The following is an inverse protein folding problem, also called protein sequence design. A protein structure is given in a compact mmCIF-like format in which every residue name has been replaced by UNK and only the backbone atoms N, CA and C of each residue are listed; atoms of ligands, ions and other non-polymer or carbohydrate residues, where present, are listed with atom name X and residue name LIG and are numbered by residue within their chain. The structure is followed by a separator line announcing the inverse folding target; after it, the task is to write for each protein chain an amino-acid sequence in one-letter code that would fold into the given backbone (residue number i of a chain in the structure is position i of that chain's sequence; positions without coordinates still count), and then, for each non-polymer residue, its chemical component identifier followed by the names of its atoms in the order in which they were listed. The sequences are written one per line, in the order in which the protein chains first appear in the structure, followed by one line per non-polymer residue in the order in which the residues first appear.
data_IF_113283107608
#
_entry.id   IF_113283107608
#
_cell.length_a   1.000
_cell.length_b   1.000
_cell.length_c   1.000
_cell.angle_alpha   90.00
_cell.angle_beta   90.00
_cell.angle_gamma   90.00
#
_symmetry.space_group_name_H-M   'P 1'
#
loop_
_entity.id
_entity.type
_entity.pdbx_description
1 polymer ?
#
# COMPACT_ATOMS: atom_id res chain seq x y z
N UNK A 1 40.35 18.27 -2.17
CA UNK A 1 40.02 17.64 -0.77
C UNK A 1 38.41 17.01 -1.10
N UNK A 2 38.36 16.12 -1.89
CA UNK A 2 36.95 15.30 -1.96
C UNK A 2 37.16 14.54 -0.41
N UNK A 3 35.83 14.89 0.21
CA UNK A 3 35.39 14.32 1.66
C UNK A 3 34.38 13.44 0.99
N UNK A 4 34.47 12.34 1.50
CA UNK A 4 33.37 10.83 1.52
C UNK A 4 32.72 11.08 1.85
N UNK A 5 31.41 10.75 1.07
CA UNK A 5 30.06 10.27 1.32
C UNK A 5 30.10 8.79 2.00
N UNK A 6 30.31 8.96 2.98
CA UNK A 6 30.49 7.83 3.66
C UNK A 6 29.39 7.80 5.06
N UNK A 7 27.82 8.21 4.64
CA UNK A 7 26.54 7.71 5.36
C UNK A 7 25.44 7.38 5.06
N UNK A 8 25.63 6.86 4.15
CA UNK A 8 24.83 6.20 3.38
C UNK A 8 24.25 4.53 3.39
N UNK A 9 25.09 3.85 4.29
CA UNK A 9 25.73 2.42 4.71
C UNK A 9 24.09 2.29 5.12
N UNK A 10 23.74 3.21 6.47
CA UNK A 10 22.62 2.83 7.31
C UNK A 10 21.26 3.02 7.03
N UNK A 11 20.89 2.97 5.62
CA UNK A 11 19.32 2.67 5.24
C UNK A 11 19.47 1.02 4.90
N UNK A 12 18.39 0.35 6.18
CA UNK A 12 18.23 -0.74 5.95
C UNK A 12 17.85 -1.26 4.69
N UNK A 13 18.64 -2.47 4.22
CA UNK A 13 18.35 -2.36 2.27
C UNK A 13 17.08 -2.38 2.44
N UNK A 14 16.41 -2.04 1.26
CA UNK A 14 14.86 -2.52 0.69
C UNK A 14 14.99 -4.13 0.82
N UNK A 15 13.70 -4.79 0.85
CA UNK A 15 13.62 -6.40 0.69
C UNK A 15 13.41 -6.37 -0.35
N UNK A 16 14.45 -6.43 -1.22
CA UNK A 16 14.79 -6.69 -2.94
C UNK A 16 14.38 -8.06 -3.32
N UNK A 17 12.75 -7.87 -3.38
CA UNK A 17 12.32 -9.12 -4.03
C UNK A 17 13.25 -9.51 -5.06
N UNK A 18 13.50 -10.45 -5.55
CA UNK A 18 14.72 -10.80 -6.19
C UNK A 18 13.85 -11.12 -7.26
N UNK A 19 13.49 -9.66 -8.25
CA UNK A 19 13.32 -10.29 -9.57
C UNK A 19 13.70 -10.68 -10.44
N UNK A 20 14.80 -11.33 -10.76
CA UNK A 20 16.14 -11.69 -11.17
C UNK A 20 15.54 -13.10 -11.89
N UNK A 21 15.59 -14.04 -11.35
CA UNK A 21 15.44 -15.29 -11.32
C UNK A 21 14.57 -15.86 -12.09
N UNK A 22 13.37 -15.69 -11.49
CA UNK A 22 11.92 -16.40 -11.84
C UNK A 22 11.22 -15.37 -13.22
N UNK A 23 11.95 -15.13 -13.99
CA UNK A 23 12.14 -13.84 -14.89
C UNK A 23 12.15 -14.34 -16.63
N UNK A 24 12.65 -14.81 -17.15
CA UNK A 24 12.82 -14.92 -18.65
C UNK A 24 11.98 -15.70 -19.11
N UNK A 25 11.45 -16.86 -18.73
CA UNK A 25 10.25 -17.52 -18.97
C UNK A 25 8.76 -16.72 -18.76
N UNK A 26 8.59 -16.00 -17.66
CA UNK A 26 7.54 -15.28 -17.34
C UNK A 26 7.77 -14.22 -18.56
N UNK A 27 8.48 -13.48 -18.31
CA UNK A 27 8.86 -12.17 -19.43
C UNK A 27 8.53 -12.33 -20.74
N UNK A 28 9.06 -13.87 -21.27
CA UNK A 28 8.66 -13.88 -22.72
C UNK A 28 7.22 -14.36 -23.08
N UNK A 29 6.64 -14.86 -22.11
CA UNK A 29 5.33 -15.39 -22.12
C UNK A 29 4.44 -14.24 -21.72
N UNK A 30 4.81 -12.87 -21.13
CA UNK A 30 4.09 -11.86 -20.56
C UNK A 30 4.20 -10.84 -21.86
N UNK A 31 5.60 -10.97 -22.91
CA UNK A 31 5.60 -9.62 -24.11
C UNK A 31 4.77 -10.72 -25.14
N UNK A 32 4.56 -12.03 -25.82
CA UNK A 32 3.28 -12.44 -26.38
C UNK A 32 2.01 -12.32 -26.27
N UNK A 33 1.79 -11.90 -24.83
CA UNK A 33 0.46 -11.84 -24.42
C UNK A 33 0.36 -10.13 -24.44
N UNK A 34 1.28 -9.57 -24.35
CA UNK A 34 1.13 -7.75 -24.59
C UNK A 34 0.79 -7.52 -26.06
N UNK A 35 2.05 -8.26 -26.79
CA UNK A 35 1.50 -8.24 -28.20
C UNK A 35 0.19 -8.50 -28.82
N UNK A 36 -0.58 -9.53 -28.48
CA UNK A 36 -1.64 -9.70 -28.59
C UNK A 36 -2.92 -8.87 -27.83
N UNK A 37 -2.71 -8.43 -26.73
CA UNK A 37 -3.44 -7.45 -26.23
C UNK A 37 -3.73 -6.02 -27.14
N UNK A 38 -2.27 -5.94 -27.79
CA UNK A 38 -2.17 -4.55 -28.41
C UNK A 38 -2.63 -4.69 -29.74
N UNK A 39 -2.89 -5.81 -30.27
CA UNK A 39 -3.21 -6.58 -31.39
C UNK A 39 -5.26 -6.02 -31.67
N UNK A 40 -5.38 -5.94 -30.19
CA UNK A 40 -6.74 -5.91 -29.84
C UNK A 40 -7.30 -7.00 -29.26
N UNK A 41 -6.95 -7.79 -28.67
CA UNK A 41 -7.40 -9.24 -28.36
C UNK A 41 -7.59 -9.13 -26.40
N UNK A 42 -9.03 -9.76 -25.88
CA UNK A 42 -9.04 -9.14 -24.44
C UNK A 42 -7.82 -9.97 -23.70
N UNK A 43 -7.71 -9.83 -21.99
CA UNK A 43 -6.34 -10.02 -21.15
C UNK A 43 -6.94 -11.17 -21.40
N UNK A 44 -6.15 -12.41 -21.21
CA UNK A 44 -6.37 -13.89 -21.52
C UNK A 44 -6.96 -14.33 -20.15
N UNK A 45 -7.84 -15.20 -19.93
CA UNK A 45 -8.34 -15.94 -18.47
C UNK A 45 -7.55 -16.02 -17.31
N UNK A 46 -6.04 -16.50 -18.06
CA UNK A 46 -5.15 -16.89 -17.02
C UNK A 46 -4.46 -15.79 -16.24
N UNK A 47 -5.31 -14.29 -16.14
CA UNK A 47 -4.92 -13.57 -15.66
C UNK A 47 -6.24 -13.07 -14.77
N UNK A 48 -7.05 -13.82 -15.00
CA UNK A 48 -8.40 -13.09 -13.91
C UNK A 48 -8.46 -12.94 -12.24
N UNK A 49 -7.27 -14.11 -12.08
CA UNK A 49 -7.26 -13.89 -10.90
C UNK A 49 -6.38 -12.48 -9.90
N UNK A 50 -5.75 -12.25 -10.73
CA UNK A 50 -4.86 -10.51 -10.69
C UNK A 50 -6.00 -9.23 -11.05
N UNK A 51 -7.23 -9.48 -11.09
CA UNK A 51 -8.63 -8.63 -10.74
C UNK A 51 -9.89 -9.16 -10.17
N UNK A 52 -8.64 -9.86 -9.60
CA UNK A 52 -10.03 -10.87 -8.49
C UNK A 52 -9.81 -10.36 -7.04
N UNK A 53 -10.84 -9.50 -6.68
CA UNK A 53 -11.07 -9.42 -5.14
C UNK A 53 -9.38 -8.11 -4.51
N UNK A 54 -9.19 -8.08 -3.39
CA UNK A 54 -8.27 -7.80 -2.61
C UNK A 54 -6.77 -8.31 -2.74
N UNK A 55 -5.86 -8.45 -3.00
CA UNK A 55 -4.74 -9.08 -2.75
C UNK A 55 -3.86 -8.45 -1.21
N UNK A 56 -2.91 -9.76 -1.16
CA UNK A 56 -2.62 -9.74 0.06
C UNK A 56 -0.75 -10.18 -0.52
N UNK A 57 -0.22 -9.48 0.35
CA UNK A 57 1.20 -9.40 0.22
C UNK A 57 1.73 -10.49 1.08
N UNK A 58 2.94 -11.29 0.58
CA UNK A 58 2.72 -12.22 1.66
C UNK A 58 4.15 -11.67 2.46
N UNK A 59 4.58 -10.88 2.91
CA UNK A 59 5.90 -10.19 3.23
C UNK A 59 5.21 -9.66 4.80
N UNK A 60 5.77 -9.56 6.15
CA UNK A 60 4.93 -8.54 6.94
C UNK A 60 5.91 -7.34 7.20
N UNK A 61 5.11 -6.12 7.10
CA UNK A 61 5.73 -4.99 7.18
C UNK A 61 5.96 -4.08 8.61
N UNK A 62 7.00 -4.10 9.04
CA UNK A 62 7.09 -3.88 10.64
C UNK A 62 7.49 -2.25 10.89
N UNK A 63 6.71 -1.70 11.40
CA UNK A 63 6.43 -0.09 11.50
C UNK A 63 7.61 0.32 12.76
N UNK A 64 8.52 0.69 12.28
CA UNK A 64 10.08 1.50 13.51
C UNK A 64 9.43 2.19 13.69
N UNK A 65 9.28 1.95 15.05
CA UNK A 65 8.84 3.60 16.08
C UNK A 65 10.05 4.41 17.10
N UNK A 66 10.63 5.30 17.27
CA UNK A 66 11.27 5.88 17.84
C UNK A 66 11.67 5.06 19.56
N UNK A 67 12.75 4.96 20.10
CA UNK A 67 13.35 4.02 21.45
C UNK A 67 12.52 4.67 22.37
N UNK A 68 12.49 6.17 22.03
CA UNK A 68 12.03 6.43 23.45
C UNK A 68 10.37 7.29 23.08
N UNK A 69 9.77 6.71 21.98
CA UNK A 69 8.60 7.47 22.02
C UNK A 69 7.66 7.23 23.10
N UNK A 70 6.95 8.14 23.20
CA UNK A 70 5.80 8.01 24.44
C UNK A 70 4.24 7.64 24.06
N UNK A 71 3.85 6.39 23.75
CA UNK A 71 2.36 6.29 23.51
C UNK A 71 1.33 7.14 23.77
N UNK A 72 0.88 7.08 22.82
CA UNK A 72 -0.69 7.73 22.98
C UNK A 72 -2.05 6.82 22.70
N UNK A 73 -3.09 7.31 23.49
CA UNK A 73 -4.26 6.58 23.76
C UNK A 73 -5.51 8.12 23.20
N UNK A 74 -5.97 7.88 22.39
CA UNK A 74 -6.70 8.98 21.65
C UNK A 74 -8.29 7.74 21.56
N UNK A 75 -9.08 9.06 22.72
CA UNK A 75 -10.24 9.02 22.78
C UNK A 75 -11.12 8.35 21.57
N UNK A 76 -12.31 7.47 21.90
CA UNK A 76 -13.35 7.59 20.69
C UNK A 76 -13.85 8.90 20.14
N UNK A 77 -13.75 9.56 18.72
CA UNK A 77 -14.51 10.18 18.50
C UNK A 77 -16.02 10.26 18.53
N UNK A 78 -16.46 11.32 19.14
CA UNK A 78 -18.16 11.29 19.16
C UNK A 78 -18.91 10.84 17.56
N UNK A 79 -19.45 9.95 17.27
CA UNK A 79 -20.08 9.38 16.13
C UNK A 79 -21.93 9.50 16.25
N UNK A 80 -22.41 10.31 15.37
CA UNK A 80 -23.72 10.42 15.76
C UNK A 80 -24.44 9.38 15.72
N UNK A 81 -25.58 8.95 16.64
CA UNK A 81 -25.89 7.81 17.09
C UNK A 81 -26.42 6.98 15.36
N UNK A 82 -27.46 7.74 14.64
CA UNK A 82 -27.59 7.60 13.22
C UNK A 82 -26.93 6.64 12.50
N UNK A 83 -25.59 6.98 12.59
CA UNK A 83 -23.97 6.54 12.00
C UNK A 83 -23.36 4.73 12.52
N UNK A 84 -24.14 4.62 13.77
CA UNK A 84 -23.72 3.76 14.60
C UNK A 84 -23.60 2.30 13.77
N UNK A 85 -24.46 1.83 13.08
CA UNK A 85 -24.73 1.05 12.78
C UNK A 85 -24.38 0.64 11.26
N UNK A 86 -24.02 2.07 10.53
CA UNK A 86 -23.59 1.96 9.39
C UNK A 86 -21.95 1.89 9.29
N UNK A 87 -21.35 2.78 10.43
CA UNK A 87 -20.19 2.07 10.76
C UNK A 87 -19.27 1.23 11.06
N UNK A 88 -20.42 -0.11 12.09
CA UNK A 88 -20.61 -1.53 12.00
C UNK A 88 -20.18 -2.04 10.87
N UNK A 89 -21.51 -1.81 9.65
CA UNK A 89 -21.57 -2.65 8.53
C UNK A 89 -20.55 -2.25 7.89
N UNK A 90 -19.59 -1.42 8.06
CA UNK A 90 -18.16 -1.06 6.92
C UNK A 90 -17.27 -1.34 7.67
N UNK A 91 -17.26 -2.14 9.24
CA UNK A 91 -16.02 -2.39 9.62
C UNK A 91 -16.43 -4.53 9.55
N UNK A 92 -17.60 -4.47 9.45
CA UNK A 92 -17.43 -6.23 9.60
C UNK A 92 -16.81 -7.04 7.90
N UNK A 93 -16.54 -6.26 7.09
CA UNK A 93 -16.47 -6.43 5.66
C UNK A 93 -15.02 -6.53 6.16
N UNK A 94 -14.25 -5.86 6.16
CA UNK A 94 -12.59 -5.00 6.54
C UNK A 94 -12.38 -6.34 7.37
N UNK A 95 -12.78 -6.76 8.73
CA UNK A 95 -12.58 -8.13 9.12
C UNK A 95 -12.45 -9.24 8.83
N UNK A 96 -13.68 -10.13 7.82
CA UNK A 96 -14.02 -10.53 6.94
C UNK A 96 -12.97 -10.68 6.27
N UNK A 97 -12.75 -9.76 5.67
CA UNK A 97 -11.25 -9.53 4.52
C UNK A 97 -9.80 -9.93 5.08
N UNK A 98 -10.04 -10.17 6.54
CA UNK A 98 -8.48 -10.21 7.13
C UNK A 98 -7.37 -8.89 6.94
N UNK A 99 -8.39 -7.66 6.37
CA UNK A 99 -7.65 -6.31 6.75
C UNK A 99 -7.54 -5.77 8.02
N UNK A 100 -8.78 -6.20 8.81
CA UNK A 100 -8.51 -5.99 10.36
C UNK A 100 -8.83 -7.04 11.51
N UNK A 101 -7.92 -6.80 12.40
CA UNK A 101 -8.37 -7.63 13.68
C UNK A 101 -8.71 -7.14 15.00
N UNK A 102 -9.72 -7.71 15.68
CA UNK A 102 -10.02 -7.59 16.96
C UNK A 102 -9.31 -7.74 18.06
N UNK A 103 -9.22 -6.33 18.50
CA UNK A 103 -8.07 -6.66 19.77
C UNK A 103 -8.76 -6.12 20.68
N UNK A 104 -8.85 -7.62 21.49
CA UNK A 104 -9.41 -7.57 23.20
C UNK A 104 -8.20 -7.28 24.30
N UNK A 105 -7.26 -6.97 24.46
CA UNK A 105 -5.74 -7.35 25.30
C UNK A 105 -5.86 -5.56 25.50
N UNK A 106 -5.10 -5.36 26.37
CA UNK A 106 -4.99 -3.65 26.38
C UNK A 106 -3.44 -3.13 25.44
N UNK A 107 -3.71 -1.69 24.75
CA UNK A 107 -2.11 -1.85 23.98
C UNK A 107 -1.77 -0.29 24.08
N UNK A 108 -0.57 -0.22 24.08
CA UNK A 108 0.11 0.76 24.00
C UNK A 108 -0.34 1.92 23.09
N UNK A 109 -0.43 1.79 21.78
CA UNK A 109 -0.79 2.67 20.87
C UNK A 109 -2.40 2.59 20.25
N UNK A 110 -3.46 3.68 20.54
CA UNK A 110 -4.86 3.81 20.56
C UNK A 110 -5.04 4.66 19.84
N UNK A 111 -5.70 4.49 18.26
CA UNK A 111 -5.74 5.97 17.47
C UNK A 111 -7.37 6.33 17.34
N UNK A 112 -7.87 7.15 17.28
CA UNK A 112 -9.15 7.37 16.96
C UNK A 112 -9.53 6.83 15.88
N UNK A 113 -11.19 6.52 15.18
CA UNK A 113 -11.43 6.34 14.12
C UNK A 113 -12.76 7.85 13.47
N UNK A 114 -12.51 8.19 12.64
CA UNK A 114 -13.50 9.19 12.09
C UNK A 114 -14.24 8.65 10.66
N UNK A 115 -15.69 9.13 10.62
CA UNK A 115 -16.69 8.64 10.20
C UNK A 115 -16.81 9.71 8.81
N UNK A 116 -16.49 9.58 7.78
CA UNK A 116 -17.02 10.88 6.52
C UNK A 116 -17.90 9.87 5.63
N UNK A 117 -18.68 10.98 5.62
CA UNK A 117 -20.20 10.62 4.13
C UNK A 117 -19.50 11.41 3.12
N UNK A 118 -19.67 10.32 2.49
CA UNK A 118 -19.17 10.69 0.79
C UNK A 118 -20.44 11.67 0.12
N UNK A 119 -20.32 11.78 -1.17
CA UNK A 119 -21.29 12.75 -1.81
C UNK A 119 -22.27 11.23 -2.31
N UNK A 120 -21.55 9.73 -2.26
CA UNK A 120 -22.78 9.28 -3.18
C UNK A 120 -22.92 8.37 -1.44
N UNK A 121 -23.13 9.20 -0.71
CA UNK A 121 -24.19 8.59 0.36
C UNK A 121 -23.09 7.11 1.10
N UNK A 122 -22.24 6.78 0.74
CA UNK A 122 -21.37 5.65 1.61
C UNK A 122 -20.32 6.21 2.41
N UNK A 123 -19.88 5.70 3.36
CA UNK A 123 -19.30 5.70 4.54
C UNK A 123 -17.63 5.57 4.26
N UNK A 124 -17.19 7.03 4.16
CA UNK A 124 -15.25 6.87 4.55
C UNK A 124 -15.02 6.17 5.94
N UNK A 125 -14.53 5.51 6.71
CA UNK A 125 -13.79 5.17 7.89
C UNK A 125 -12.07 5.57 7.62
N UNK A 126 -11.84 6.56 8.46
CA UNK A 126 -10.49 7.26 8.89
C UNK A 126 -10.43 6.98 9.91
N UNK A 127 -8.99 6.34 10.07
CA UNK A 127 -7.96 6.66 11.53
C UNK A 127 -7.13 7.70 11.34
N UNK A 128 -7.38 7.97 12.47
CA UNK A 128 -6.21 9.35 13.14
C UNK A 128 -4.82 9.34 13.56
N UNK A 129 -3.95 8.71 12.96
CA UNK A 129 -2.55 8.40 13.36
C UNK A 129 -1.09 9.66 13.61
N UNK A 130 -2.06 10.85 13.85
CA UNK A 130 -1.25 11.64 13.88
C UNK A 130 -0.19 11.79 14.72
N UNK A 131 -0.57 11.34 16.21
CA UNK A 131 0.49 11.51 17.68
C UNK A 131 1.53 9.61 17.02
N UNK A 132 0.88 9.21 16.66
CA UNK A 132 2.31 7.75 16.55
C UNK A 132 2.89 8.01 14.97
N UNK A 133 2.05 9.10 14.07
CA UNK A 133 2.76 9.56 13.04
C UNK A 133 4.34 10.28 13.12
N UNK A 134 4.07 10.92 14.63
CA UNK A 134 5.06 11.86 14.94
C UNK A 134 6.02 10.76 15.73
N UNK A 135 6.25 9.68 15.75
CA UNK A 135 7.12 8.60 16.72
C UNK A 135 7.77 7.58 15.55
N UNK A 136 6.96 7.80 14.58
CA UNK A 136 7.04 6.70 13.34
C UNK A 136 9.03 7.22 12.47
N UNK A 137 9.48 6.59 12.82
CA UNK A 137 10.59 6.30 11.93
C UNK A 137 10.48 5.97 10.58
N UNK A 138 10.40 6.69 9.68
CA UNK A 138 10.54 6.80 8.06
C UNK A 138 11.87 6.58 7.56
N UNK A 139 11.59 5.06 6.94
CA UNK A 139 12.46 4.93 5.70
C UNK A 139 12.32 6.10 4.74
N UNK A 140 13.92 6.46 3.92
CA UNK A 140 13.82 6.93 3.20
C UNK A 140 14.17 5.85 1.54
N UNK A 141 13.21 6.47 0.37
CA UNK A 141 12.95 5.70 -0.52
C UNK A 141 12.55 6.96 -1.75
N UNK A 142 13.48 7.12 -2.04
CA UNK A 142 13.40 8.01 -3.38
C UNK A 142 12.60 7.76 -4.30
N UNK A 143 11.62 8.34 -4.21
CA UNK A 143 10.83 7.85 -5.84
C UNK A 143 11.58 8.34 -6.63
N UNK A 144 11.17 7.94 -7.81
CA UNK A 144 11.64 8.24 -9.38
C UNK A 144 11.26 10.08 -9.55
N UNK A 145 12.01 10.66 -10.41
CA UNK A 145 11.78 12.08 -10.62
C UNK A 145 11.04 11.48 -12.20
N UNK A 146 10.49 12.62 -12.75
CA UNK A 146 9.51 12.50 -14.02
C UNK A 146 10.67 12.28 -15.01
N UNK A 147 11.99 12.78 -14.82
CA UNK A 147 12.92 13.22 -16.01
C UNK A 147 13.67 11.44 -16.22
N UNK A 148 13.95 11.18 -14.62
CA UNK A 148 14.54 9.42 -14.37
C UNK A 148 13.30 8.56 -14.96
N UNK A 149 12.22 8.81 -15.35
CA UNK A 149 11.15 7.96 -16.05
C UNK A 149 11.27 8.24 -17.32
N UNK A 150 11.00 9.45 -17.75
CA UNK A 150 11.12 9.78 -19.27
C UNK A 150 12.28 9.38 -20.44
N UNK A 151 13.55 9.40 -18.93
CA UNK A 151 14.89 8.57 -20.00
C UNK A 151 14.80 7.25 -20.11
N UNK A 152 14.11 6.50 -19.26
CA UNK A 152 13.60 5.24 -19.19
C UNK A 152 13.02 4.63 -20.52
N UNK A 153 11.62 5.49 -20.76
CA UNK A 153 10.56 5.16 -21.64
C UNK A 153 11.28 5.26 -23.00
N UNK A 154 12.14 6.47 -23.07
CA UNK A 154 12.93 6.70 -24.47
C UNK A 154 13.07 6.02 -25.51
N UNK A 155 12.61 5.84 -26.88
CA UNK A 155 12.14 4.93 -27.69
C UNK A 155 11.24 3.95 -27.63
N UNK A 156 10.94 4.05 -27.04
CA UNK A 156 9.81 2.88 -26.82
C UNK A 156 8.20 3.98 -27.38
N UNK A 157 7.71 2.76 -27.97
CA UNK A 157 6.57 2.65 -28.85
C UNK A 157 5.11 2.46 -28.71
N UNK A 158 5.06 1.92 -27.11
CA UNK A 158 3.89 1.12 -26.64
C UNK A 158 4.05 1.23 -25.15
N UNK A 159 2.68 1.56 -24.86
CA UNK A 159 2.83 1.50 -23.10
C UNK A 159 1.49 0.93 -23.06
N UNK A 160 1.56 0.12 -21.52
CA UNK A 160 0.17 -0.40 -20.82
C UNK A 160 0.60 0.66 -19.50
N UNK A 161 -0.13 0.68 -18.81
CA UNK A 161 -1.00 1.17 -17.93
C UNK A 161 -1.43 0.38 -16.11
N UNK A 162 -0.87 -0.43 -15.61
CA UNK A 162 -1.37 -1.11 -14.47
C UNK A 162 -1.39 -0.18 -13.22
N UNK A 163 -2.79 -0.12 -12.15
CA UNK A 163 -3.15 0.35 -11.12
C UNK A 163 -3.60 -0.27 -10.28
N UNK A 164 -2.99 -0.58 -9.38
CA UNK A 164 -3.37 -1.41 -8.14
C UNK A 164 -4.57 -0.93 -7.26
N UNK A 165 -5.48 -1.55 -7.35
CA UNK A 165 -6.85 -1.16 -6.87
C UNK A 165 -6.57 -1.33 -4.81
N UNK A 166 -7.00 -0.49 -3.85
CA UNK A 166 -6.45 -0.67 -2.78
C UNK A 166 -4.62 -1.02 -2.60
N UNK A 167 -3.61 -0.66 -3.31
CA UNK A 167 -2.14 -0.89 -2.83
C UNK A 167 -1.56 -0.19 -1.65
N UNK A 168 -2.21 0.23 -0.42
CA UNK A 168 -1.96 0.69 0.48
C UNK A 168 -1.29 -0.59 1.43
#
# INVERSE_FOLDING_TARGET
MVSEVSEMDNLLPCPSFNWESASLQAWTKFEQHVNLIFSGLPIPKEFDDFFAGIGKLPEKVEIHVEKNAIPSINPVRRITFTLHERVKSELEPLEKLDIIERVVAPTKWVNSIMAVEKSDGSLRLCLDPRELNKSIQRPYYPMPTFEDIAAKIHGHNKFSKLDATSGY
#
